data_IF_435951083236
#
_entry.id   IF_435951083236
#
_cell.length_a   1.000
_cell.length_b   1.000
_cell.length_c   1.000
_cell.angle_alpha   90.00
_cell.angle_beta   90.00
_cell.angle_gamma   90.00
#
_symmetry.space_group_name_H-M   'P 1'
#
loop_
_entity.id
_entity.type
_entity.pdbx_description
1 polymer ?
#
# COMPACT_ATOMS: atom_id res chain seq x y z
N UNK A 1 -11.36 21.12 2.66
CA UNK A 1 -9.90 19.83 1.26
C UNK A 1 -9.91 18.62 2.07
N UNK A 2 -9.48 18.42 2.49
CA UNK A 2 -8.55 17.41 3.37
C UNK A 2 -9.66 16.39 4.24
N UNK A 3 -10.81 16.48 4.28
CA UNK A 3 -11.80 15.59 4.41
C UNK A 3 -11.77 14.77 3.30
N UNK A 4 -11.92 15.31 1.97
CA UNK A 4 -12.99 14.32 0.97
C UNK A 4 -11.07 13.19 0.48
N UNK A 5 -10.06 13.65 0.76
CA UNK A 5 -8.72 13.16 0.37
C UNK A 5 -8.73 11.97 1.68
N UNK A 6 -8.97 11.57 2.66
CA UNK A 6 -9.07 10.58 4.00
C UNK A 6 -8.75 9.40 3.56
N UNK A 7 -8.77 8.74 2.00
CA UNK A 7 -8.34 7.42 1.62
C UNK A 7 -6.81 7.75 1.66
N UNK A 8 -6.09 9.00 0.61
CA UNK A 8 -4.81 9.05 0.67
C UNK A 8 -4.20 9.37 1.81
N UNK A 9 -4.60 10.30 2.79
CA UNK A 9 -4.04 10.58 3.93
C UNK A 9 -4.09 9.31 5.27
N UNK A 10 -4.61 8.34 4.46
CA UNK A 10 -4.86 6.72 5.41
C UNK A 10 -3.77 5.91 4.91
N UNK A 11 -3.81 6.27 3.49
CA UNK A 11 -2.15 5.42 2.65
C UNK A 11 -0.98 6.12 3.18
N UNK A 12 -0.70 7.25 3.32
CA UNK A 12 0.34 8.74 3.40
C UNK A 12 0.80 8.12 5.08
N UNK A 13 -0.31 7.97 5.56
CA UNK A 13 -0.15 7.94 7.44
C UNK A 13 0.40 6.66 7.87
N UNK A 14 0.17 5.39 6.96
CA UNK A 14 0.83 4.08 6.93
C UNK A 14 2.34 4.04 6.41
N UNK A 15 2.49 4.34 5.33
CA UNK A 15 3.72 4.81 4.80
C UNK A 15 4.50 5.68 5.26
N UNK A 16 4.32 6.82 6.21
CA UNK A 16 5.54 7.51 7.08
C UNK A 16 5.73 6.50 7.97
N UNK A 17 4.96 6.03 8.95
CA UNK A 17 4.70 4.87 10.10
C UNK A 17 5.53 3.46 9.51
N UNK A 18 5.95 3.34 7.96
CA UNK A 18 7.10 2.36 7.78
C UNK A 18 8.19 2.82 7.25
N UNK A 19 8.38 4.20 6.85
CA UNK A 19 9.38 4.18 6.71
C UNK A 19 10.26 4.95 7.80
N UNK A 20 9.62 5.50 9.07
CA UNK A 20 9.96 5.53 10.51
C UNK A 20 9.96 4.22 10.98
N UNK A 21 10.05 3.45 10.44
CA UNK A 21 10.06 1.63 11.08
C UNK A 21 11.65 1.18 10.64
N UNK A 22 11.63 2.04 9.35
CA UNK A 22 12.95 1.36 8.23
C UNK A 22 14.21 2.26 8.81
N UNK A 23 13.93 3.44 8.92
CA UNK A 23 14.70 4.41 9.58
C UNK A 23 15.36 3.97 10.69
N UNK A 24 14.48 3.50 11.96
CA UNK A 24 14.46 2.83 13.36
C UNK A 24 15.40 1.37 12.97
N UNK A 25 15.59 1.17 11.91
CA UNK A 25 16.53 -0.31 11.58
C UNK A 25 15.75 -1.30 11.63
N UNK A 26 14.22 -1.29 11.89
CA UNK A 26 13.10 -2.43 11.81
C UNK A 26 12.80 -2.97 10.20
N UNK A 27 13.70 -2.79 9.47
CA UNK A 27 13.42 -3.48 7.88
C UNK A 27 12.66 -4.19 7.88
N UNK A 28 12.65 -5.75 8.54
CA UNK A 28 11.15 -6.34 8.33
C UNK A 28 9.72 -5.83 8.41
N UNK A 29 9.52 -4.82 9.61
CA UNK A 29 8.56 -4.40 9.79
C UNK A 29 8.23 -3.56 9.14
N UNK A 30 9.02 -2.71 8.19
CA UNK A 30 8.92 -1.08 7.59
C UNK A 30 8.36 -2.21 6.32
N UNK A 31 9.04 -2.96 6.15
CA UNK A 31 9.10 -3.72 4.70
C UNK A 31 7.17 -3.94 4.49
N UNK A 32 6.77 -5.14 5.60
CA UNK A 32 5.27 -5.54 5.98
C UNK A 32 4.50 -4.13 5.84
N UNK A 33 4.85 -3.29 6.70
CA UNK A 33 4.30 -2.01 6.79
C UNK A 33 3.81 -1.51 5.72
N UNK A 34 4.68 -1.54 4.94
CA UNK A 34 4.74 -0.91 3.18
C UNK A 34 3.54 -1.87 2.35
N UNK A 35 3.76 -2.83 2.56
CA UNK A 35 2.78 -4.22 1.74
C UNK A 35 1.89 -4.00 2.15
N UNK A 36 1.01 -3.89 3.72
CA UNK A 36 -0.11 -3.36 4.29
C UNK A 36 -0.61 -2.16 3.96
N UNK A 37 0.31 -0.69 3.86
CA UNK A 37 -0.51 0.25 3.17
C UNK A 37 -1.12 0.08 1.50
N UNK A 38 0.13 -0.73 0.85
CA UNK A 38 -0.40 -0.98 -0.86
C UNK A 38 -1.54 -1.59 -0.70
N UNK A 39 -1.49 -2.43 0.12
CA UNK A 39 -2.89 -3.35 0.47
C UNK A 39 -4.39 -2.60 0.50
N UNK A 40 -4.36 -2.08 1.68
CA UNK A 40 -4.61 -0.64 1.72
C UNK A 40 -5.56 -0.04 0.79
N UNK A 41 -4.49 0.42 0.42
CA UNK A 41 -5.13 1.12 -1.22
C UNK A 41 -5.74 0.51 -2.10
N UNK A 42 -4.91 -0.72 -2.71
CA UNK A 42 -5.52 -2.08 -3.50
C UNK A 42 -7.07 -2.11 -3.37
N UNK A 43 -7.62 -2.67 -1.87
CA UNK A 43 -9.04 -2.43 -1.15
C UNK A 43 -9.74 -0.96 -1.21
N UNK A 44 -9.53 0.03 -1.11
CA UNK A 44 -10.27 1.29 -0.83
C UNK A 44 -10.48 1.69 -2.56
N UNK A 45 -9.51 1.13 -3.41
CA UNK A 45 -10.02 1.35 -4.86
C UNK A 45 -10.87 0.80 -5.32
N UNK A 46 -11.40 -0.89 -4.42
CA UNK A 46 -12.44 -1.71 -5.13
C UNK A 46 -13.45 -0.70 -4.05
N UNK A 47 -13.73 -0.27 -3.28
CA UNK A 47 -14.59 0.43 -2.61
C UNK A 47 -14.72 1.55 -3.30
N UNK A 48 -14.15 2.33 -3.52
CA UNK A 48 -14.37 3.83 -4.09
C UNK A 48 -14.91 3.65 -5.88
N UNK A 49 -16.18 4.43 -5.45
CA UNK A 49 -16.87 4.22 -6.92
C UNK A 49 -15.91 5.26 -8.21
N UNK A 50 -15.93 4.48 -9.39
CA UNK A 50 -14.92 4.36 -10.46
C UNK A 50 -16.30 5.49 -11.61
N UNK A 51 -16.11 6.68 -11.15
CA UNK A 51 -17.50 6.94 -11.79
C UNK A 51 -17.64 7.67 -13.38
N UNK A 52 -16.69 7.76 -13.53
CA UNK A 52 -16.43 8.02 -14.99
C UNK A 52 -15.24 7.72 -15.94
N UNK A 53 -15.04 6.26 -16.18
CA UNK A 53 -14.22 5.64 -17.24
C UNK A 53 -14.35 5.73 -18.73
N UNK A 54 -14.61 7.02 -19.24
CA UNK A 54 -14.78 7.03 -20.56
C UNK A 54 -13.49 6.76 -21.32
N UNK A 55 -12.69 7.26 -22.30
CA UNK A 55 -11.76 6.93 -23.00
C UNK A 55 -10.69 5.45 -22.73
N UNK A 56 -10.34 5.81 -21.06
CA UNK A 56 -9.70 4.89 -20.60
C UNK A 56 -10.00 4.17 -20.16
N UNK A 57 -10.94 2.79 -20.66
CA UNK A 57 -11.15 1.79 -20.67
C UNK A 57 -10.30 0.65 -20.04
N UNK A 58 -8.78 1.12 -20.92
CA UNK A 58 -7.88 0.10 -20.81
C UNK A 58 -6.99 -0.08 -19.53
N UNK A 59 -7.21 1.09 -18.61
CA UNK A 59 -6.92 1.10 -17.09
C UNK A 59 -7.88 1.01 -16.38
N UNK A 60 -8.73 -0.22 -16.76
CA UNK A 60 -10.04 -0.41 -15.79
C UNK A 60 -9.16 -0.53 -14.51
N UNK A 61 -10.51 -0.35 -13.21
CA UNK A 61 -10.66 -0.69 -11.74
C UNK A 61 -9.88 -2.10 -11.53
N UNK A 62 -9.88 -3.27 -12.16
CA UNK A 62 -9.66 -4.28 -12.25
C UNK A 62 -7.98 -4.46 -12.59
N UNK A 63 -7.49 -3.63 -13.54
CA UNK A 63 -5.48 -3.72 -14.01
C UNK A 63 -5.30 -2.90 -12.21
N UNK A 64 -5.90 -1.95 -12.52
CA UNK A 64 -5.23 -0.76 -11.11
C UNK A 64 -5.23 -1.36 -10.06
N UNK A 65 -6.58 -2.34 -9.37
CA UNK A 65 -6.57 -3.02 -8.35
C UNK A 65 -5.48 -4.21 -8.44
N UNK A 66 -5.29 -4.79 -9.55
CA UNK A 66 -4.23 -6.23 -9.56
C UNK A 66 -2.73 -5.36 -10.11
N UNK A 67 -2.64 -4.65 -10.52
CA UNK A 67 -1.11 -3.99 -10.40
C UNK A 67 -0.95 -3.52 -8.97
N UNK A 68 -1.56 -3.19 -7.50
CA UNK A 68 -1.27 -2.88 -6.95
C UNK A 68 -1.22 -3.68 -5.71
N UNK A 69 -2.47 -4.73 -6.11
CA UNK A 69 -2.10 -6.21 -5.37
C UNK A 69 -1.25 -6.60 -5.19
N UNK A 70 -0.47 -6.89 -6.30
CA UNK A 70 0.55 -7.78 -6.98
C UNK A 70 1.83 -6.88 -5.79
N UNK A 71 1.80 -5.60 -6.28
CA UNK A 71 3.06 -4.83 -5.05
C UNK A 71 2.66 -5.15 -3.75
N UNK A 72 1.27 -4.78 -3.02
CA UNK A 72 1.06 -5.29 -2.05
C UNK A 72 1.88 -6.82 -1.89
N UNK A 73 1.55 -7.56 -2.70
CA UNK A 73 1.91 -9.04 -2.31
C UNK A 73 3.42 -9.46 -2.21
N UNK A 74 4.29 -8.59 -3.79
CA UNK A 74 5.31 -8.77 -3.49
C UNK A 74 6.31 -7.99 -2.50
N UNK A 75 5.15 -7.02 -1.71
CA UNK A 75 6.46 -6.20 -0.68
C UNK A 75 6.27 -6.95 0.76
N UNK A 76 5.08 -7.83 1.19
CA UNK A 76 4.62 -8.81 1.72
C UNK A 76 5.82 -10.19 1.70
N UNK A 77 6.36 -10.46 0.61
CA UNK A 77 6.59 -11.37 0.26
C UNK A 77 8.33 -10.90 0.73
N UNK A 78 8.73 -10.06 0.03
CA UNK A 78 10.28 -9.74 0.62
C UNK A 78 10.61 -9.16 2.26
N UNK A 79 9.19 -8.52 2.92
CA UNK A 79 9.27 -8.89 4.43
C UNK A 79 9.21 -10.14 4.86
N UNK A 80 8.75 -11.28 4.23
CA UNK A 80 8.98 -12.48 4.69
C UNK A 80 10.16 -13.21 4.67
N UNK A 81 11.23 -12.45 3.87
CA UNK A 81 12.57 -12.72 3.42
C UNK A 81 13.69 -12.21 4.42
N UNK A 82 13.35 -11.32 5.00
CA UNK A 82 13.87 -10.17 5.33
C UNK A 82 14.07 -11.24 6.82
N UNK A 83 15.59 -11.53 7.44
CA UNK A 83 15.35 -11.69 8.80
C UNK A 83 15.39 -10.80 9.79
N UNK A 84 14.42 -10.81 10.86
CA UNK A 84 14.65 -9.70 11.72
C UNK A 84 16.02 -9.13 12.38
N UNK A 85 16.56 -7.77 11.85
CA UNK A 85 18.15 -7.30 12.32
C UNK A 85 17.17 -6.67 13.54
N UNK A 86 17.23 -6.71 14.50
CA UNK A 86 16.40 -6.01 15.98
C UNK A 86 15.89 -6.91 16.48
N UNK A 87 16.42 -7.88 17.96
CA UNK A 87 16.09 -8.01 19.18
C UNK A 87 15.68 -9.84 19.08
N UNK A 88 16.55 -10.65 19.49
CA UNK A 88 16.29 -11.71 20.57
C UNK A 88 15.44 -11.27 21.71
#
# INVERSE_FOLDING_TARGET
>A
MLRAQWPILLVELIFAAAFVLAAANFWRRGALLIGIGVGVAAVLRLVLSDERAGLLVVRSRGIDFLTTATVAAAMVYIASTIDPLGTR
#
